data_IF_313726307380
#
_entry.id   IF_313726307380
#
_cell.length_a   1.000
_cell.length_b   1.000
_cell.length_c   1.000
_cell.angle_alpha   90.00
_cell.angle_beta   90.00
_cell.angle_gamma   90.00
#
_symmetry.space_group_name_H-M   'P 1'
#
loop_
_entity.id
_entity.type
_entity.pdbx_description
1 polymer ?
#
# COMPACT_ATOMS: atom_id res chain seq x y z
N UNK A 1 -59.97 41.81 66.76
CA UNK A 1 -59.06 42.80 67.35
C UNK A 1 -58.03 42.84 66.35
N UNK A 2 -57.23 44.29 65.90
CA UNK A 2 -55.78 44.66 65.27
C UNK A 2 -55.32 43.86 64.56
N UNK A 3 -55.58 45.02 63.65
CA UNK A 3 -54.42 45.23 62.30
C UNK A 3 -52.92 44.39 62.24
N UNK A 4 -51.89 43.90 61.86
CA UNK A 4 -50.69 44.37 61.89
C UNK A 4 -50.04 44.06 60.34
N UNK A 5 -49.82 45.19 59.53
CA UNK A 5 -49.05 45.35 58.15
C UNK A 5 -47.98 44.82 58.01
N UNK A 6 -47.15 44.49 57.38
CA UNK A 6 -45.62 44.59 56.59
C UNK A 6 -44.66 43.72 56.90
N UNK A 7 -44.02 43.66 55.40
CA UNK A 7 -42.72 43.36 55.20
C UNK A 7 -42.21 41.97 55.11
N UNK A 8 -41.80 41.70 53.24
CA UNK A 8 -41.02 40.59 52.35
C UNK A 8 -40.03 39.86 52.91
N UNK A 9 -40.31 38.48 52.49
CA UNK A 9 -39.14 37.43 52.14
C UNK A 9 -39.41 36.89 51.14
N UNK A 10 -38.12 37.57 50.13
CA UNK A 10 -37.82 36.43 48.83
C UNK A 10 -38.48 34.55 48.94
N UNK A 11 -38.49 34.20 47.28
CA UNK A 11 -37.90 32.82 47.53
C UNK A 11 -37.78 32.38 45.77
N UNK A 12 -36.57 32.86 45.11
CA UNK A 12 -36.43 32.37 43.96
C UNK A 12 -36.87 31.11 43.44
N UNK A 13 -37.19 30.84 42.34
CA UNK A 13 -37.10 29.74 41.09
C UNK A 13 -37.60 30.15 39.63
N UNK A 14 -36.36 29.71 39.19
CA UNK A 14 -36.06 30.31 37.94
C UNK A 14 -36.22 29.21 37.56
N UNK A 15 -36.77 29.52 36.01
CA UNK A 15 -36.23 28.03 34.53
C UNK A 15 -35.44 29.15 33.45
N UNK A 16 -34.16 29.21 33.75
CA UNK A 16 -33.62 29.13 32.74
C UNK A 16 -33.77 28.71 31.25
N UNK A 17 -34.20 29.33 30.17
CA UNK A 17 -34.23 28.92 28.93
C UNK A 17 -32.83 28.48 28.41
N UNK A 18 -32.36 27.54 28.61
CA UNK A 18 -31.06 27.16 28.28
C UNK A 18 -31.10 27.57 26.09
N UNK A 19 -30.53 28.67 25.79
CA UNK A 19 -30.92 28.83 23.89
C UNK A 19 -30.17 28.25 23.54
N UNK A 20 -29.64 27.20 22.35
CA UNK A 20 -28.60 26.75 22.19
C UNK A 20 -27.84 28.00 20.99
N UNK A 21 -26.55 27.53 22.25
CA UNK A 21 -25.19 28.30 21.51
C UNK A 21 -24.71 27.82 20.45
N UNK A 22 -25.22 28.41 19.14
CA UNK A 22 -24.58 27.87 17.58
C UNK A 22 -23.53 28.98 17.81
N UNK A 23 -22.43 27.81 18.42
CA UNK A 23 -20.85 29.06 17.64
C UNK A 23 -20.97 28.39 16.12
N UNK A 24 -20.55 29.75 15.13
CA UNK A 24 -20.15 29.59 14.27
C UNK A 24 -18.78 29.61 13.63
N UNK A 25 -18.34 28.01 13.72
CA UNK A 25 -16.97 27.76 13.25
C UNK A 25 -16.79 28.45 11.84
N UNK A 26 -15.45 28.50 11.63
CA UNK A 26 -14.81 29.31 10.51
C UNK A 26 -14.09 28.35 9.95
N UNK A 27 -13.86 28.05 8.30
CA UNK A 27 -12.71 27.65 7.32
C UNK A 27 -12.17 28.73 7.09
N UNK A 28 -10.29 28.60 7.17
CA UNK A 28 -10.17 29.45 6.16
C UNK A 28 -8.61 28.68 6.00
N UNK A 29 -8.04 29.21 4.86
CA UNK A 29 -6.42 28.30 4.74
C UNK A 29 -5.34 29.22 4.82
N UNK A 30 -4.06 29.42 5.27
CA UNK A 30 -3.52 30.35 5.55
C UNK A 30 -2.52 30.71 4.06
N UNK A 31 -1.10 31.23 4.49
CA UNK A 31 -0.43 31.50 3.66
C UNK A 31 0.14 29.86 3.03
N UNK A 32 0.58 28.63 4.20
CA UNK A 32 1.05 27.54 4.11
C UNK A 32 0.57 26.54 3.40
N UNK A 33 -0.79 27.07 3.06
CA UNK A 33 -1.40 25.84 2.66
C UNK A 33 -2.49 25.36 3.21
N UNK A 34 -2.56 25.23 4.65
CA UNK A 34 -3.15 24.47 6.04
C UNK A 34 -4.60 25.13 5.91
N UNK A 35 -5.51 24.17 6.30
CA UNK A 35 -6.70 23.95 6.42
C UNK A 35 -6.81 24.82 8.29
N UNK A 36 -7.50 25.45 8.65
CA UNK A 36 -7.21 25.84 9.81
C UNK A 36 -9.00 26.14 10.19
N UNK A 37 -8.97 25.78 11.72
CA UNK A 37 -10.75 25.94 11.86
C UNK A 37 -10.90 26.61 13.38
N UNK A 38 -11.40 27.76 13.13
CA UNK A 38 -11.66 28.52 14.07
C UNK A 38 -12.93 29.79 14.69
N UNK A 39 -13.44 29.79 16.20
CA UNK A 39 -14.91 30.46 16.43
C UNK A 39 -14.03 32.44 15.77
N UNK A 40 -12.90 32.52 15.67
CA UNK A 40 -12.87 34.10 15.22
C UNK A 40 -11.34 34.13 13.74
N UNK A 41 -11.90 34.15 13.27
CA UNK A 41 -10.63 34.46 11.49
C UNK A 41 -10.22 35.89 12.24
N UNK A 42 -8.98 35.71 12.32
CA UNK A 42 -7.96 36.77 12.36
C UNK A 42 -8.19 37.91 11.12
N UNK A 43 -8.64 38.86 11.50
CA UNK A 43 -8.70 39.94 10.04
C UNK A 43 -8.27 39.95 8.91
N UNK A 44 -6.61 39.51 8.71
CA UNK A 44 -5.73 39.20 7.90
C UNK A 44 -6.65 38.12 6.93
N UNK A 45 -6.96 37.81 7.09
CA UNK A 45 -8.11 36.61 6.24
C UNK A 45 -9.17 36.80 5.81
N UNK A 46 -9.83 37.64 6.09
CA UNK A 46 -11.44 37.43 6.55
C UNK A 46 -11.62 38.15 4.84
N UNK A 47 -10.92 38.31 4.13
CA UNK A 47 -11.16 38.51 2.15
C UNK A 47 -10.88 36.90 1.58
N UNK A 48 -10.43 36.21 2.42
CA UNK A 48 -10.15 34.74 2.05
C UNK A 48 -11.28 33.73 2.28
N UNK A 49 -11.96 34.22 3.45
CA UNK A 49 -13.19 33.59 3.78
C UNK A 49 -13.91 33.39 2.27
N UNK A 50 -14.22 31.76 1.84
CA UNK A 50 -14.92 31.51 0.88
C UNK A 50 -16.70 31.68 1.22
N UNK A 51 -17.23 33.06 0.89
CA UNK A 51 -18.21 33.38 1.03
C UNK A 51 -19.56 32.10 0.78
N UNK A 52 -20.33 31.58 1.90
CA UNK A 52 -20.71 30.59 2.05
C UNK A 52 -19.81 29.36 2.43
N UNK A 53 -19.28 29.17 3.86
CA UNK A 53 -19.53 27.83 4.14
C UNK A 53 -20.75 27.06 4.11
N UNK A 54 -20.81 25.72 3.29
CA UNK A 54 -21.76 25.08 2.95
C UNK A 54 -22.42 24.88 4.29
N UNK A 55 -24.09 25.94 3.99
CA UNK A 55 -24.86 25.72 5.07
C UNK A 55 -25.47 23.89 5.21
N UNK A 56 -25.44 23.99 6.53
CA UNK A 56 -25.75 22.06 6.83
C UNK A 56 -27.42 21.87 6.23
N UNK A 57 -26.98 20.63 5.32
CA UNK A 57 -28.35 20.48 4.27
C UNK A 57 -28.23 21.27 2.88
N UNK A 58 -27.26 21.64 2.72
CA UNK A 58 -26.98 22.56 0.73
C UNK A 58 -26.29 20.70 0.28
N UNK A 59 -26.57 20.85 -1.10
CA UNK A 59 -26.17 20.19 -2.03
C UNK A 59 -24.27 19.59 -1.42
N UNK A 60 -23.93 20.74 -1.61
CA UNK A 60 -22.12 21.12 -1.04
C UNK A 60 -21.90 20.52 -0.49
N UNK A 61 -22.50 20.69 0.73
CA UNK A 61 -22.37 20.17 2.02
C UNK A 61 -22.62 18.47 2.11
N UNK A 62 -23.60 17.95 1.67
CA UNK A 62 -23.91 16.53 1.27
C UNK A 62 -23.34 15.57 0.61
N UNK A 63 -22.55 16.18 -0.53
CA UNK A 63 -21.52 15.98 -1.54
C UNK A 63 -20.27 15.91 -0.69
N UNK A 64 -19.63 17.14 -0.06
CA UNK A 64 -18.71 17.21 1.34
C UNK A 64 -18.77 15.87 1.96
N UNK A 65 -19.64 15.77 2.72
CA UNK A 65 -19.68 14.47 3.36
C UNK A 65 -19.76 13.36 3.38
N UNK A 66 -20.56 13.23 1.62
CA UNK A 66 -20.52 11.75 1.59
C UNK A 66 -19.23 11.50 0.70
N UNK A 67 -18.40 12.35 0.29
CA UNK A 67 -17.23 11.98 -0.31
C UNK A 67 -16.28 12.05 1.00
N UNK A 68 -16.31 12.71 1.99
CA UNK A 68 -15.56 12.03 3.27
C UNK A 68 -15.68 10.45 3.76
N UNK A 69 -17.24 10.12 3.46
CA UNK A 69 -17.73 8.91 4.27
C UNK A 69 -17.15 7.89 3.36
N UNK A 70 -17.13 8.07 1.82
CA UNK A 70 -16.37 7.73 0.74
C UNK A 70 -14.42 7.60 0.86
N UNK A 71 -14.05 8.56 1.61
CA UNK A 71 -13.01 7.54 1.71
C UNK A 71 -12.21 6.39 1.90
N UNK A 72 -11.13 5.80 1.12
CA UNK A 72 -10.95 4.31 1.73
C UNK A 72 -10.58 4.13 2.60
N UNK A 73 -11.28 3.01 3.39
CA UNK A 73 -10.43 2.82 4.47
C UNK A 73 -9.03 2.37 4.94
N UNK A 74 -8.11 2.93 6.10
CA UNK A 74 -7.15 2.36 6.04
C UNK A 74 -6.23 1.16 5.34
N UNK A 75 -7.48 0.47 5.68
CA UNK A 75 -6.80 -1.37 4.96
C UNK A 75 -7.03 -1.44 3.75
N UNK A 76 -7.95 -0.68 3.02
CA UNK A 76 -7.92 -0.08 1.13
C UNK A 76 -6.61 0.61 0.98
N UNK A 77 -6.24 1.73 1.70
CA UNK A 77 -5.19 2.03 1.60
C UNK A 77 -3.71 1.67 1.38
N UNK A 78 -3.34 0.52 3.07
CA UNK A 78 -2.54 -0.46 2.72
C UNK A 78 -2.53 -1.35 1.77
N UNK A 79 -3.43 -1.84 1.62
CA UNK A 79 -4.04 -2.66 0.28
C UNK A 79 -3.22 -2.41 -1.03
N UNK A 80 -4.09 -1.50 -1.95
CA UNK A 80 -3.77 -0.25 -2.36
C UNK A 80 -2.14 0.05 -2.53
N UNK A 81 -1.34 0.23 -1.45
CA UNK A 81 -0.24 0.85 -1.45
C UNK A 81 1.11 -0.95 -2.22
N UNK A 82 0.36 -1.81 -1.17
CA UNK A 82 1.46 -2.86 -1.39
C UNK A 82 0.85 -3.70 -2.69
N UNK A 83 0.10 -3.39 -3.62
CA UNK A 83 -0.64 -4.00 -4.50
C UNK A 83 0.38 -2.96 -5.53
N UNK A 84 0.61 -1.69 -5.56
CA UNK A 84 1.42 -0.59 -6.13
C UNK A 84 3.18 -1.14 -6.10
N UNK A 85 3.21 -1.23 -4.79
CA UNK A 85 4.55 -1.74 -4.92
C UNK A 85 4.98 -3.07 -5.45
N UNK A 86 4.33 -4.08 -5.68
CA UNK A 86 4.41 -5.64 -6.42
C UNK A 86 4.29 -5.15 -7.11
N UNK A 87 3.95 -4.32 -8.02
CA UNK A 87 3.37 -3.99 -9.44
C UNK A 87 4.38 -3.37 -10.06
N UNK A 88 5.38 -2.30 -8.84
CA UNK A 88 6.32 -1.62 -9.39
C UNK A 88 7.51 -2.47 -9.33
N UNK A 89 7.71 -3.42 -8.09
CA UNK A 89 8.65 -4.60 -8.56
C UNK A 89 8.65 -5.79 -9.12
N UNK A 90 7.69 -5.96 -9.82
CA UNK A 90 7.43 -6.94 -11.30
C UNK A 90 7.97 -6.36 -12.16
N UNK A 91 7.74 -4.72 -12.33
CA UNK A 91 8.25 -3.94 -13.61
C UNK A 91 10.02 -3.80 -13.03
N UNK A 92 10.42 -3.84 -12.30
CA UNK A 92 11.66 -3.69 -12.09
C UNK A 92 12.51 -4.54 -12.10
N UNK A 93 11.95 -6.10 -11.73
CA UNK A 93 12.28 -7.45 -12.23
C UNK A 93 12.16 -8.12 -13.63
N UNK A 94 11.24 -7.33 -14.16
CA UNK A 94 11.03 -7.57 -16.06
C UNK A 94 11.64 -7.00 -16.70
N UNK A 95 12.20 -5.29 -16.04
CA UNK A 95 12.94 -4.53 -16.98
C UNK A 95 14.49 -4.79 -16.77
N UNK A 96 14.88 -5.67 -15.67
CA UNK A 96 16.13 -6.10 -15.81
C UNK A 96 16.20 -7.26 -16.29
N UNK A 97 15.44 -8.15 -16.11
CA UNK A 97 15.56 -9.41 -16.76
C UNK A 97 15.95 -9.19 -18.40
N UNK A 98 14.75 -8.41 -19.22
CA UNK A 98 14.94 -7.50 -20.67
C UNK A 98 16.31 -7.27 -20.55
N UNK A 99 16.85 -6.30 -19.50
CA UNK A 99 18.12 -5.73 -20.03
C UNK A 99 19.48 -6.67 -19.90
N UNK A 100 19.67 -7.56 -18.92
CA UNK A 100 20.11 -8.81 -18.79
C UNK A 100 20.69 -9.87 -19.52
N UNK A 101 19.15 -10.00 -20.38
CA UNK A 101 19.41 -11.15 -21.64
C UNK A 101 18.60 -10.30 -22.90
N UNK A 102 19.75 -10.71 -24.03
CA UNK A 102 19.14 -10.23 -25.19
C UNK A 102 18.09 -11.47 -26.21
N UNK A 103 18.46 -12.66 -26.11
CA UNK A 103 17.37 -13.75 -26.31
C UNK A 103 17.09 -15.02 -25.13
N UNK A 104 16.67 -15.81 -25.39
CA UNK A 104 16.56 -17.41 -24.59
C UNK A 104 17.68 -17.95 -24.39
N UNK A 105 18.53 -17.76 -25.49
CA UNK A 105 19.46 -18.64 -25.80
C UNK A 105 20.71 -18.57 -24.53
N UNK A 106 20.74 -16.78 -24.62
CA UNK A 106 21.93 -16.22 -23.17
C UNK A 106 21.02 -16.92 -21.79
N UNK A 107 19.83 -16.77 -21.90
CA UNK A 107 19.35 -17.23 -20.31
C UNK A 107 19.55 -18.74 -20.11
N UNK A 108 19.42 -19.60 -21.30
CA UNK A 108 20.04 -20.83 -21.26
C UNK A 108 21.79 -21.49 -20.85
N UNK A 109 22.41 -20.26 -21.51
CA UNK A 109 24.34 -20.13 -21.74
C UNK A 109 24.08 -19.80 -20.27
N UNK A 110 23.29 -18.79 -19.32
CA UNK A 110 23.65 -18.53 -18.15
C UNK A 110 22.96 -19.79 -17.05
N UNK A 111 21.73 -20.33 -17.35
CA UNK A 111 21.68 -22.27 -16.58
C UNK A 111 22.69 -22.73 -16.65
N UNK A 112 23.36 -23.19 -17.78
CA UNK A 112 24.48 -23.96 -18.10
C UNK A 112 25.53 -23.50 -17.22
N UNK A 113 26.04 -22.54 -17.24
CA UNK A 113 27.40 -22.14 -16.42
C UNK A 113 27.11 -22.21 -14.66
N UNK A 114 25.73 -21.72 -14.54
CA UNK A 114 25.57 -21.94 -13.46
C UNK A 114 25.51 -23.38 -12.58
N UNK A 115 24.68 -24.34 -13.23
CA UNK A 115 24.38 -25.56 -12.99
C UNK A 115 26.05 -26.52 -13.10
N UNK A 116 26.76 -26.18 -13.85
CA UNK A 116 28.09 -26.53 -14.02
C UNK A 116 28.89 -26.36 -12.40
N UNK A 117 28.94 -25.18 -12.22
CA UNK A 117 29.28 -24.97 -10.96
C UNK A 117 28.64 -25.64 -9.62
N UNK A 118 27.36 -26.07 -9.81
CA UNK A 118 26.79 -27.07 -9.44
C UNK A 118 27.06 -28.37 -8.93
N UNK A 119 27.18 -28.58 -10.28
CA UNK A 119 27.61 -30.20 -10.18
C UNK A 119 28.63 -30.19 -9.99
N UNK A 120 30.16 -29.28 -10.16
CA UNK A 120 31.29 -29.51 -9.56
C UNK A 120 31.16 -29.88 -7.69
N UNK A 121 30.31 -29.41 -7.36
CA UNK A 121 30.61 -29.12 -5.69
C UNK A 121 29.62 -30.55 -5.31
N UNK A 122 28.46 -30.79 -6.06
CA UNK A 122 28.35 -32.53 -6.07
C UNK A 122 29.23 -33.22 -6.32
N UNK A 123 30.24 -33.17 -7.28
CA UNK A 123 31.17 -34.15 -7.93
C UNK A 123 31.92 -34.47 -6.86
N UNK A 124 32.53 -33.02 -6.13
CA UNK A 124 33.46 -32.80 -4.93
C UNK A 124 33.23 -33.72 -3.93
N UNK A 125 31.69 -33.39 -3.64
CA UNK A 125 31.19 -33.87 -2.15
C UNK A 125 30.83 -35.24 -2.49
N UNK A 126 30.60 -36.26 -3.51
CA UNK A 126 30.25 -37.54 -3.68
C UNK A 126 31.10 -38.43 -4.08
N UNK A 127 32.45 -37.72 -4.05
CA UNK A 127 33.93 -38.60 -4.34
C UNK A 127 34.33 -38.33 -2.32
N UNK A 128 34.09 -37.38 -1.74
CA UNK A 128 33.93 -37.60 -0.26
C UNK A 128 33.20 -38.48 0.00
N UNK A 129 32.51 -38.80 -0.19
CA UNK A 129 31.70 -39.98 0.68
C UNK A 129 32.07 -41.53 0.09
N UNK A 130 32.15 -41.19 -0.98
CA UNK A 130 33.28 -42.88 -1.58
C UNK A 130 34.33 -43.11 -0.98
N UNK A 131 35.06 -41.85 -0.34
CA UNK A 131 36.34 -42.03 0.56
C UNK A 131 36.52 -42.39 2.11
N UNK A 132 34.78 -42.14 2.56
CA UNK A 132 34.54 -41.90 3.88
C UNK A 132 33.85 -43.75 4.45
N UNK A 133 34.67 -43.63 5.76
CA UNK A 133 34.21 -45.07 6.55
C UNK A 133 33.50 -44.59 7.78
N UNK A 134 33.59 -43.86 8.47
CA UNK A 134 32.50 -42.97 9.57
C UNK A 134 30.98 -43.00 9.22
N UNK A 135 30.19 -43.42 9.64
CA UNK A 135 28.34 -43.48 9.78
C UNK A 135 28.21 -42.01 9.63
N UNK A 136 28.65 -40.86 10.99
CA UNK A 136 28.49 -39.68 10.84
C UNK A 136 28.73 -38.65 9.78
N UNK A 137 30.05 -39.16 9.61
CA UNK A 137 30.69 -38.58 7.83
C UNK A 137 29.63 -38.73 6.95
N UNK A 138 29.86 -39.52 6.41
CA UNK A 138 28.18 -40.41 5.52
C UNK A 138 27.20 -39.40 5.81
N UNK A 139 26.96 -39.51 6.93
CA UNK A 139 25.37 -38.54 7.07
C UNK A 139 25.57 -37.29 6.69
N UNK A 140 26.40 -36.72 6.92
CA UNK A 140 26.66 -34.82 6.81
C UNK A 140 27.10 -34.97 5.80
N UNK A 141 27.63 -35.70 4.78
CA UNK A 141 28.33 -36.08 2.97
C UNK A 141 26.37 -36.20 1.92
N UNK A 142 26.10 -37.11 2.74
CA UNK A 142 24.34 -37.28 2.24
C UNK A 142 23.33 -36.06 2.36
N UNK A 143 23.51 -35.37 3.55
CA UNK A 143 22.92 -34.19 3.45
C UNK A 143 23.12 -33.33 2.72
N UNK A 144 25.10 -33.30 2.30
CA UNK A 144 24.83 -32.07 1.37
C UNK A 144 24.87 -32.48 0.51
N UNK A 145 25.12 -33.66 -0.36
CA UNK A 145 24.44 -34.06 -1.99
C UNK A 145 23.17 -33.73 -1.81
N UNK A 146 22.27 -34.09 -0.90
CA UNK A 146 20.91 -33.92 -0.84
C UNK A 146 20.79 -32.01 -1.55
N UNK A 147 21.21 -31.58 -0.22
CA UNK A 147 21.57 -29.90 -0.14
C UNK A 147 21.67 -29.30 -1.76
N UNK A 148 22.91 -30.27 -2.05
CA UNK A 148 23.44 -29.20 -3.73
C UNK A 148 22.24 -29.72 -4.85
N UNK A 149 21.35 -31.19 -4.58
CA UNK A 149 20.48 -31.30 -5.37
C UNK A 149 19.30 -30.31 -5.50
N UNK A 150 19.13 -29.84 -4.40
CA UNK A 150 18.11 -29.05 -4.26
C UNK A 150 18.60 -27.90 -5.01
N UNK A 151 19.75 -27.62 -4.55
CA UNK A 151 20.04 -25.98 -5.43
C UNK A 151 19.96 -26.39 -6.93
N UNK A 152 20.55 -27.39 -7.43
CA UNK A 152 20.41 -27.43 -8.74
C UNK A 152 18.98 -27.79 -9.30
N UNK A 153 17.98 -27.99 -8.74
CA UNK A 153 16.81 -28.06 -9.00
C UNK A 153 16.09 -26.58 -8.85
N UNK A 154 16.61 -25.91 -7.87
CA UNK A 154 15.83 -24.11 -7.84
C UNK A 154 16.57 -23.78 -8.81
N UNK A 155 17.99 -23.63 -9.11
CA UNK A 155 18.63 -23.01 -10.28
C UNK A 155 18.05 -23.92 -11.41
N UNK A 156 17.37 -24.79 -11.82
CA UNK A 156 16.57 -25.20 -12.84
C UNK A 156 14.97 -24.45 -12.97
N UNK A 157 13.88 -24.38 -11.75
CA UNK A 157 13.29 -23.88 -11.69
C UNK A 157 13.10 -22.07 -11.88
N UNK A 158 14.36 -21.69 -11.57
CA UNK A 158 14.39 -20.30 -11.37
C UNK A 158 14.34 -19.98 -13.00
N UNK A 159 15.45 -20.84 -13.54
CA UNK A 159 15.56 -20.24 -15.52
C UNK A 159 14.67 -20.20 -15.99
N UNK A 160 14.01 -21.42 -15.73
CA UNK A 160 12.62 -21.97 -16.61
C UNK A 160 11.47 -20.74 -16.37
N UNK A 161 11.27 -20.03 -15.17
CA UNK A 161 10.52 -19.24 -14.97
C UNK A 161 10.92 -17.58 -15.56
N UNK A 162 12.46 -17.64 -15.47
CA UNK A 162 12.60 -16.36 -16.25
C UNK A 162 13.29 -16.15 -17.90
N UNK A 163 12.85 -17.73 -18.21
CA UNK A 163 12.70 -18.03 -19.76
C UNK A 163 11.29 -18.11 -20.08
N UNK A 164 10.03 -18.40 -18.94
CA UNK A 164 9.12 -18.21 -19.99
C UNK A 164 8.43 -16.77 -19.88
N UNK A 165 9.13 -15.95 -18.55
CA UNK A 165 8.60 -14.28 -18.27
C UNK A 165 9.20 -13.70 -19.40
N UNK A 166 10.60 -13.68 -20.27
CA UNK A 166 11.34 -13.41 -21.51
C UNK A 166 10.28 -13.37 -22.44
N UNK A 167 9.86 -14.76 -22.61
CA UNK A 167 9.18 -15.15 -24.02
C UNK A 167 7.54 -14.12 -23.41
N UNK A 168 7.08 -14.44 -22.85
CA UNK A 168 5.91 -13.38 -22.25
C UNK A 168 6.25 -11.61 -22.29
N UNK A 169 6.82 -11.32 -22.21
CA UNK A 169 7.54 -9.95 -21.91
C UNK A 169 8.11 -9.51 -23.82
N UNK A 170 8.69 -10.27 -24.84
CA UNK A 170 9.11 -10.63 -25.89
C UNK A 170 8.02 -11.14 -27.22
N UNK A 171 6.54 -11.61 -26.94
CA UNK A 171 5.73 -12.21 -27.66
C UNK A 171 5.01 -10.66 -28.34
N UNK A 172 5.38 -11.11 -29.65
CA UNK A 172 4.49 -9.70 -30.17
C UNK A 172 2.88 -9.26 -29.71
N UNK A 173 2.42 -8.19 -29.33
CA UNK A 173 1.56 -7.86 -28.78
C UNK A 173 0.53 -8.51 -29.60
N UNK A 174 0.43 -9.62 -28.71
CA UNK A 174 -1.06 -10.78 -29.90
C UNK A 174 -2.30 -10.11 -28.60
N UNK A 175 -3.12 -9.03 -28.99
CA UNK A 175 -4.59 -8.43 -29.11
C UNK A 175 -5.37 -8.89 -27.35
N UNK A 176 -4.31 -9.09 -26.44
CA UNK A 176 -4.99 -9.20 -25.21
C UNK A 176 -5.52 -7.80 -24.76
N UNK A 177 -4.68 -6.41 -24.95
CA UNK A 177 -5.20 -5.29 -24.69
C UNK A 177 -5.72 -3.87 -24.96
N UNK A 178 -6.83 -4.57 -26.44
CA UNK A 178 -7.58 -4.02 -27.34
C UNK A 178 -9.19 -3.88 -26.61
N UNK A 179 -8.89 -4.04 -25.48
CA UNK A 179 -10.83 -4.62 -24.64
C UNK A 179 -11.52 -3.27 -23.21
N UNK A 180 -10.32 -2.70 -23.16
CA UNK A 180 -9.96 -1.69 -21.65
C UNK A 180 -10.10 -0.30 -22.27
N UNK A 181 -11.16 -0.26 -23.35
CA UNK A 181 -11.48 1.62 -23.43
C UNK A 181 -12.52 1.37 -23.00
N UNK A 182 -13.43 2.13 -21.94
CA UNK A 182 -14.83 2.24 -21.70
C UNK A 182 -15.49 3.33 -22.53
N UNK A 183 -16.23 2.53 -23.51
CA UNK A 183 -16.77 3.44 -24.29
C UNK A 183 -17.48 4.88 -22.99
N UNK A 184 -17.20 5.42 -23.38
CA UNK A 184 -17.95 6.87 -22.75
C UNK A 184 -19.42 6.83 -23.62
N UNK A 185 -20.43 6.99 -23.10
CA UNK A 185 -21.58 7.33 -23.66
C UNK A 185 -22.43 7.86 -22.49
#
# INVERSE_FOLDING_TARGET
MRAYRFLHVLAVCGCLVALPTQAAMYKWVDENGNVNYGDSVPPKYASKVSDRAARPGSVKWERAMASLESSPSEQELAKQRSEAKAQQERKRLDTALLSTYSNEAEIETARERELRRSQETLKVVSAGLAGSSSPEDRQKLDALINQSRRETDAINARFDAQKARFRELTAPPTTAQATSKPSAK
#
